data_IF_750908319176
#
_entry.id   IF_750908319176
#
_cell.length_a   1.000
_cell.length_b   1.000
_cell.length_c   1.000
_cell.angle_alpha   90.00
_cell.angle_beta   90.00
_cell.angle_gamma   90.00
#
_symmetry.space_group_name_H-M   'P 1'
#
loop_
_entity.id
_entity.type
_entity.pdbx_description
1 polymer ?
#
# COMPACT_ATOMS: atom_id res chain seq x y z
N UNK A 1 46.52 11.42 -43.87
CA UNK A 1 46.82 11.50 -43.06
C UNK A 1 45.62 12.84 -42.15
N UNK A 2 45.55 11.82 -41.41
CA UNK A 2 44.46 12.73 -40.40
C UNK A 2 45.01 13.87 -39.53
N UNK A 3 44.82 14.51 -39.79
CA UNK A 3 44.94 16.27 -39.12
C UNK A 3 44.36 16.12 -37.53
N UNK A 4 44.70 15.30 -37.05
CA UNK A 4 44.65 15.58 -35.45
C UNK A 4 42.32 16.22 -35.02
N UNK A 5 42.06 16.10 -35.54
CA UNK A 5 40.31 16.08 -34.77
C UNK A 5 39.98 14.40 -35.14
N UNK A 6 39.97 14.63 -33.61
CA UNK A 6 38.57 13.23 -32.95
C UNK A 6 37.62 13.83 -33.48
N UNK A 7 36.79 12.72 -34.45
CA UNK A 7 35.35 13.04 -35.24
C UNK A 7 34.82 11.41 -34.85
N UNK A 8 33.62 11.77 -34.55
CA UNK A 8 32.84 9.97 -34.51
C UNK A 8 33.04 9.27 -35.94
N UNK A 9 33.25 10.28 -36.80
CA UNK A 9 33.82 9.18 -38.51
C UNK A 9 34.76 8.82 -38.48
N UNK A 10 36.12 9.04 -37.24
CA UNK A 10 37.13 8.65 -37.59
C UNK A 10 37.23 7.21 -37.30
N UNK A 11 36.50 6.72 -36.34
CA UNK A 11 36.00 5.19 -35.65
C UNK A 11 35.71 4.55 -36.65
N UNK A 12 34.65 5.33 -37.81
CA UNK A 12 34.26 4.41 -39.27
C UNK A 12 35.17 4.29 -40.25
N UNK A 13 36.21 5.18 -40.19
CA UNK A 13 37.46 5.01 -40.99
C UNK A 13 38.47 3.72 -40.27
N UNK A 14 38.49 3.57 -39.26
CA UNK A 14 39.19 2.78 -38.61
C UNK A 14 38.82 1.16 -38.69
N UNK A 15 37.37 1.36 -38.38
CA UNK A 15 36.68 0.10 -38.37
C UNK A 15 37.09 -0.57 -40.01
N UNK A 16 36.29 0.31 -41.02
CA UNK A 16 36.82 -0.04 -42.36
C UNK A 16 37.59 -0.43 -42.81
N UNK A 17 38.87 0.31 -42.35
CA UNK A 17 40.26 -0.01 -42.96
C UNK A 17 40.85 -1.61 -42.11
N UNK A 18 40.24 -1.74 -40.46
CA UNK A 18 40.54 -3.22 -40.09
C UNK A 18 39.56 -4.37 -41.34
N UNK A 19 38.35 -4.08 -41.38
CA UNK A 19 37.67 -4.88 -42.15
C UNK A 19 38.19 -5.27 -43.66
N UNK A 20 38.60 -4.12 -44.43
CA UNK A 20 39.26 -4.08 -45.64
C UNK A 20 40.55 -5.31 -45.39
N UNK A 21 41.34 -4.96 -44.64
CA UNK A 21 42.71 -6.03 -44.12
C UNK A 21 41.95 -7.42 -43.91
N UNK A 22 41.29 -7.84 -43.03
CA UNK A 22 40.57 -8.67 -42.58
C UNK A 22 40.02 -9.75 -43.84
N UNK A 23 39.53 -8.89 -45.22
CA UNK A 23 38.70 -9.67 -45.83
C UNK A 23 39.88 -9.80 -47.26
N UNK A 24 40.38 -9.26 -47.09
CA UNK A 24 42.06 -8.90 -48.43
C UNK A 24 43.28 -9.00 -47.58
N UNK A 25 43.60 -9.44 -46.49
CA UNK A 25 44.69 -9.76 -46.23
C UNK A 25 46.10 -9.31 -46.66
N UNK A 26 45.67 -7.46 -47.27
CA UNK A 26 46.04 -6.52 -47.25
C UNK A 26 46.38 -5.32 -46.33
N UNK A 27 47.54 -5.62 -46.00
CA UNK A 27 47.79 -4.25 -44.33
C UNK A 27 48.09 -2.70 -44.98
N UNK A 28 46.97 -1.80 -44.67
CA UNK A 28 46.75 -0.70 -45.05
C UNK A 28 47.78 0.31 -44.94
N UNK A 29 49.20 -0.32 -43.59
CA UNK A 29 49.89 0.47 -43.16
C UNK A 29 50.64 0.49 -44.34
N UNK A 30 51.26 -0.81 -44.91
CA UNK A 30 52.09 -0.56 -45.97
C UNK A 30 51.86 0.60 -47.38
N UNK A 31 50.44 0.55 -47.35
CA UNK A 31 50.33 1.97 -48.71
C UNK A 31 49.17 2.52 -47.71
N UNK A 32 49.70 3.77 -46.77
CA UNK A 32 48.92 4.76 -46.30
C UNK A 32 48.04 5.15 -46.95
N UNK A 33 46.49 5.45 -46.78
CA UNK A 33 45.35 6.09 -47.58
C UNK A 33 45.22 5.41 -48.89
N UNK A 34 45.47 4.61 -48.91
CA UNK A 34 45.36 3.84 -50.18
C UNK A 34 44.81 2.59 -49.58
N UNK A 35 43.76 1.55 -50.83
CA UNK A 35 43.08 0.49 -50.71
C UNK A 35 43.57 -0.12 -51.69
N UNK A 36 43.79 -0.75 -52.56
CA UNK A 36 44.60 -1.52 -54.31
C UNK A 36 43.45 -2.33 -54.15
N UNK A 37 43.31 -3.07 -53.12
CA UNK A 37 42.27 -4.49 -53.61
C UNK A 37 40.79 -4.33 -52.88
N UNK A 38 40.22 -3.42 -52.90
CA UNK A 38 38.91 -3.32 -52.83
C UNK A 38 38.02 -3.36 -53.92
N UNK A 39 38.68 -3.15 -55.22
CA UNK A 39 38.38 -4.06 -56.41
C UNK A 39 38.20 -5.97 -55.91
N UNK A 40 38.90 -6.18 -55.10
CA UNK A 40 38.49 -7.62 -55.38
C UNK A 40 37.73 -8.25 -54.27
N UNK A 41 37.16 -7.31 -53.59
CA UNK A 41 35.40 -7.40 -52.80
C UNK A 41 34.62 -7.24 -53.81
N UNK A 42 33.36 -8.24 -53.26
CA UNK A 42 31.90 -8.20 -53.79
C UNK A 42 31.92 -6.62 -54.25
N UNK A 43 31.21 -6.42 -55.32
CA UNK A 43 30.64 -5.06 -55.45
C UNK A 43 29.57 -4.23 -54.26
N UNK A 44 29.08 -4.60 -53.41
CA UNK A 44 28.12 -4.69 -52.52
C UNK A 44 28.84 -4.42 -51.52
N UNK A 45 30.03 -4.74 -50.60
CA UNK A 45 30.89 -4.39 -50.01
C UNK A 45 32.17 -3.54 -49.96
N UNK A 46 32.22 -3.64 -51.61
CA UNK A 46 32.94 -2.81 -51.97
C UNK A 46 32.33 -1.32 -51.77
N UNK A 47 30.92 -1.12 -52.32
CA UNK A 47 30.04 0.28 -52.09
C UNK A 47 30.50 0.58 -50.56
N UNK A 48 30.05 -0.36 -49.83
CA UNK A 48 29.51 0.36 -48.45
C UNK A 48 31.07 0.19 -47.70
N UNK A 49 32.59 -0.09 -48.04
CA UNK A 49 33.61 0.13 -47.48
C UNK A 49 34.33 1.40 -48.19
N UNK A 50 34.01 1.22 -49.66
CA UNK A 50 34.47 2.96 -50.08
C UNK A 50 33.93 4.09 -49.66
N UNK A 51 32.83 3.89 -49.38
CA UNK A 51 32.29 5.29 -48.59
C UNK A 51 32.84 5.33 -47.35
N UNK A 52 32.84 4.39 -46.25
CA UNK A 52 33.84 4.56 -45.17
C UNK A 52 35.02 4.83 -45.26
N UNK A 53 35.86 4.29 -46.25
CA UNK A 53 37.26 4.65 -46.66
C UNK A 53 37.48 6.07 -46.90
N UNK A 54 36.51 6.62 -47.29
CA UNK A 54 36.53 8.42 -47.69
C UNK A 54 37.88 9.18 -46.91
N UNK A 55 38.37 9.94 -47.60
CA UNK A 55 39.50 10.57 -46.85
C UNK A 55 38.62 11.94 -46.48
N UNK A 56 37.92 12.29 -46.46
CA UNK A 56 37.12 13.65 -45.89
C UNK A 56 36.20 13.37 -45.40
N UNK A 57 35.93 13.53 -44.26
CA UNK A 57 35.15 13.31 -42.95
C UNK A 57 33.96 13.68 -43.29
N UNK A 58 33.04 14.68 -43.77
CA UNK A 58 32.01 14.74 -44.43
C UNK A 58 31.53 13.82 -44.92
N UNK A 59 32.10 13.36 -46.14
CA UNK A 59 31.73 12.73 -46.93
C UNK A 59 31.79 10.78 -46.41
N UNK A 60 32.32 11.20 -45.53
CA UNK A 60 32.51 9.37 -45.41
C UNK A 60 30.81 9.16 -44.53
N UNK A 61 30.32 7.75 -44.56
CA UNK A 61 29.45 7.09 -43.75
C UNK A 61 29.14 7.15 -42.66
N UNK A 62 27.93 7.22 -41.91
CA UNK A 62 27.83 7.53 -40.62
C UNK A 62 28.13 5.86 -39.97
N UNK A 63 28.32 5.57 -38.97
CA UNK A 63 27.86 4.26 -37.96
C UNK A 63 26.84 3.66 -38.41
N UNK A 64 25.66 4.07 -38.28
CA UNK A 64 24.59 4.03 -38.44
C UNK A 64 24.35 3.57 -39.75
N UNK A 65 24.72 4.44 -41.16
CA UNK A 65 24.69 3.96 -42.87
C UNK A 65 25.45 2.95 -42.76
N UNK A 66 26.69 3.03 -42.61
CA UNK A 66 27.47 1.72 -42.81
C UNK A 66 26.99 0.09 -41.91
N UNK A 67 26.32 -0.09 -40.41
CA UNK A 67 25.52 -0.87 -40.19
C UNK A 67 24.56 -1.26 -41.47
N UNK A 68 23.87 -0.25 -41.25
CA UNK A 68 22.59 -0.56 -42.49
C UNK A 68 22.99 -1.34 -43.62
N UNK A 69 24.25 -0.39 -44.44
CA UNK A 69 24.98 -1.39 -45.28
C UNK A 69 25.06 -2.54 -45.54
N UNK A 70 25.44 -2.50 -43.99
CA UNK A 70 26.83 -4.37 -43.71
C UNK A 70 25.51 -5.14 -43.47
N UNK A 71 24.09 -4.93 -43.02
CA UNK A 71 23.09 -5.50 -42.45
C UNK A 71 22.23 -6.05 -43.70
N UNK A 72 22.30 -4.64 -44.98
CA UNK A 72 21.47 -5.67 -45.86
C UNK A 72 22.50 -6.80 -46.89
N UNK A 73 24.03 -6.63 -46.84
CA UNK A 73 24.45 -7.38 -47.48
C UNK A 73 24.35 -9.29 -46.76
N UNK A 74 24.74 -8.98 -45.38
CA UNK A 74 24.76 -10.36 -44.55
C UNK A 74 22.95 -10.89 -44.86
N UNK A 75 22.07 -10.06 -45.21
CA UNK A 75 20.85 -10.15 -45.04
C UNK A 75 20.33 -11.48 -46.25
N UNK A 76 20.43 -12.87 -46.37
CA UNK A 76 20.20 -13.33 -47.89
C UNK A 76 19.27 -13.38 -48.72
N UNK A 77 19.84 -13.05 -50.10
CA UNK A 77 18.68 -12.43 -50.78
C UNK A 77 17.61 -14.27 -51.59
N UNK A 78 17.66 -15.29 -50.87
CA UNK A 78 16.49 -16.04 -50.86
C UNK A 78 15.29 -15.68 -50.28
N UNK A 79 14.16 -15.36 -50.72
CA UNK A 79 12.89 -15.12 -50.42
C UNK A 79 12.69 -15.82 -48.42
N UNK A 80 13.70 -15.16 -47.93
CA UNK A 80 13.78 -15.59 -46.36
C UNK A 80 12.50 -15.22 -45.60
N UNK A 81 11.79 -15.99 -44.59
CA UNK A 81 10.27 -15.90 -44.57
C UNK A 81 9.42 -14.58 -44.18
N UNK A 82 9.10 -13.58 -44.68
CA UNK A 82 8.27 -12.81 -43.73
C UNK A 82 7.57 -13.12 -42.72
N UNK A 83 8.01 -13.03 -41.28
CA UNK A 83 7.10 -13.27 -40.46
C UNK A 83 5.81 -12.54 -40.11
N UNK A 84 4.96 -13.18 -40.03
CA UNK A 84 3.39 -12.25 -39.93
C UNK A 84 2.91 -12.84 -38.91
N UNK A 85 2.76 -11.56 -38.46
CA UNK A 85 1.91 -11.63 -37.25
C UNK A 85 0.14 -11.08 -37.82
N UNK A 86 -0.88 -11.58 -36.12
CA UNK A 86 -2.07 -11.09 -36.55
C UNK A 86 -2.83 -10.04 -37.17
N UNK A 87 -3.63 -10.36 -38.19
CA UNK A 87 -4.56 -9.12 -39.16
C UNK A 87 -3.64 -9.19 -40.22
N UNK A 88 -2.53 -9.81 -40.66
CA UNK A 88 -1.49 -9.99 -42.09
C UNK A 88 -0.60 -9.49 -42.62
N UNK A 89 -0.34 -8.39 -41.28
CA UNK A 89 0.98 -7.64 -40.96
C UNK A 89 2.40 -8.44 -40.79
N UNK A 90 3.25 -7.98 -41.83
CA UNK A 90 4.63 -9.12 -42.00
C UNK A 90 6.07 -8.22 -41.81
N UNK A 91 6.57 -8.57 -41.51
CA UNK A 91 8.45 -8.41 -40.86
C UNK A 91 9.12 -8.98 -41.88
N UNK A 92 10.22 -8.51 -42.55
CA UNK A 92 11.39 -9.28 -43.16
C UNK A 92 12.83 -8.90 -42.41
N UNK A 93 12.49 -7.86 -41.21
CA UNK A 93 14.01 -7.73 -40.78
C UNK A 93 13.45 -7.44 -39.28
N UNK A 94 14.56 -8.34 -38.20
CA UNK A 94 14.93 -8.47 -37.24
C UNK A 94 14.00 -7.03 -36.79
N UNK A 95 14.94 -5.75 -36.67
CA UNK A 95 14.83 -4.50 -36.61
C UNK A 95 13.42 -3.96 -36.50
N UNK A 96 12.37 -4.35 -36.98
CA UNK A 96 10.69 -4.28 -37.06
C UNK A 96 10.31 -4.89 -35.82
N UNK A 97 11.29 -6.08 -35.08
CA UNK A 97 9.97 -6.79 -34.22
C UNK A 97 9.52 -6.18 -32.44
N UNK A 98 10.61 -5.18 -32.47
CA UNK A 98 9.80 -4.18 -31.29
C UNK A 98 8.46 -3.54 -31.44
N UNK A 99 8.45 -2.50 -32.98
CA UNK A 99 7.34 -1.61 -33.22
C UNK A 99 5.81 -3.07 -33.02
N UNK A 100 6.02 -4.51 -33.80
CA UNK A 100 5.26 -5.08 -34.06
C UNK A 100 4.88 -6.20 -32.65
N UNK A 101 5.59 -6.09 -31.78
CA UNK A 101 5.65 -7.00 -30.43
C UNK A 101 4.47 -5.97 -29.89
N UNK A 102 5.47 -4.64 -29.44
CA UNK A 102 4.44 -3.45 -28.74
C UNK A 102 2.78 -3.39 -29.30
N UNK A 103 2.42 -3.84 -30.37
CA UNK A 103 1.14 -3.67 -31.28
C UNK A 103 0.60 -4.56 -30.73
N UNK A 104 1.19 -6.20 -30.94
CA UNK A 104 0.54 -7.72 -30.98
C UNK A 104 1.01 -8.06 -29.74
N UNK A 105 0.77 -7.58 -28.46
CA UNK A 105 1.93 -8.24 -27.31
C UNK A 105 1.18 -9.74 -27.34
N UNK A 106 0.09 -9.74 -26.74
CA UNK A 106 -0.13 -11.34 -26.50
C UNK A 106 -0.02 -12.38 -27.49
N UNK A 107 0.01 -11.89 -28.85
CA UNK A 107 0.65 -12.80 -29.81
C UNK A 107 2.35 -13.34 -29.92
N UNK A 108 2.83 -11.95 -29.72
CA UNK A 108 4.45 -11.87 -29.35
C UNK A 108 5.13 -12.47 -28.30
N UNK A 109 4.09 -12.20 -27.62
CA UNK A 109 4.70 -13.08 -26.15
C UNK A 109 4.48 -15.10 -26.45
N UNK A 110 3.38 -15.18 -27.33
CA UNK A 110 3.06 -16.70 -27.83
C UNK A 110 4.35 -17.15 -28.90
N UNK A 111 4.95 -16.46 -29.77
CA UNK A 111 5.85 -16.32 -30.78
C UNK A 111 6.86 -16.92 -30.33
N UNK A 112 7.30 -15.78 -28.75
CA UNK A 112 9.19 -16.23 -28.19
C UNK A 112 8.60 -17.43 -27.75
N UNK A 113 7.32 -17.89 -26.84
CA UNK A 113 7.63 -19.00 -26.14
C UNK A 113 7.24 -20.27 -26.63
N UNK A 114 6.94 -19.87 -28.15
CA UNK A 114 6.85 -21.20 -28.81
C UNK A 114 7.95 -21.76 -29.81
N UNK A 115 8.54 -20.83 -29.48
CA UNK A 115 9.92 -20.78 -30.24
C UNK A 115 9.77 -20.20 -32.04
N UNK A 116 9.09 -19.83 -32.05
CA UNK A 116 8.60 -19.03 -33.91
C UNK A 116 9.40 -18.43 -33.82
N UNK A 117 10.12 -17.23 -32.73
CA UNK A 117 10.84 -16.11 -33.53
C UNK A 117 12.27 -17.01 -33.06
N UNK A 118 12.56 -18.04 -32.46
CA UNK A 118 13.94 -18.76 -32.53
C UNK A 118 14.36 -19.15 -33.99
N UNK A 119 12.86 -20.18 -35.09
CA UNK A 119 13.07 -20.90 -36.21
C UNK A 119 12.99 -19.60 -37.33
N UNK A 120 12.51 -18.79 -37.03
CA UNK A 120 12.88 -17.66 -38.12
C UNK A 120 14.35 -17.00 -38.05
N UNK A 121 14.46 -16.47 -36.75
CA UNK A 121 15.66 -15.77 -37.04
C UNK A 121 16.87 -17.02 -37.36
N UNK A 122 16.80 -18.35 -37.08
CA UNK A 122 17.26 -19.37 -37.67
C UNK A 122 17.72 -18.94 -39.11
N UNK A 123 16.65 -18.83 -39.65
CA UNK A 123 15.90 -19.31 -41.28
C UNK A 123 16.52 -17.79 -42.02
N UNK A 124 16.89 -16.78 -41.16
CA UNK A 124 17.49 -15.48 -41.62
C UNK A 124 19.22 -15.56 -41.19
N UNK A 125 19.21 -16.64 -40.49
CA UNK A 125 20.79 -16.66 -40.23
C UNK A 125 21.19 -15.94 -38.79
N UNK A 126 20.43 -15.72 -38.12
CA UNK A 126 20.75 -15.01 -37.24
C UNK A 126 20.80 -15.22 -35.91
N UNK A 127 22.41 -16.41 -36.10
CA UNK A 127 22.43 -17.09 -34.53
C UNK A 127 22.42 -16.51 -33.36
N UNK A 128 23.32 -15.47 -33.22
CA UNK A 128 22.96 -14.34 -32.42
C UNK A 128 21.67 -13.79 -31.72
N UNK A 129 21.18 -14.10 -32.54
CA UNK A 129 19.51 -13.46 -31.63
C UNK A 129 18.66 -14.71 -31.14
N UNK A 130 18.95 -15.73 -32.06
CA UNK A 130 18.69 -17.00 -31.56
C UNK A 130 18.77 -17.12 -29.82
N UNK A 131 20.57 -17.32 -29.71
CA UNK A 131 20.78 -17.73 -28.22
C UNK A 131 20.10 -16.64 -27.52
N UNK A 132 19.62 -15.24 -27.91
CA UNK A 132 18.92 -14.31 -27.35
C UNK A 132 17.83 -14.94 -26.78
N UNK A 133 16.80 -15.16 -27.59
CA UNK A 133 15.12 -15.56 -28.02
C UNK A 133 15.23 -16.71 -26.71
N UNK A 134 16.02 -17.64 -26.99
CA UNK A 134 16.25 -19.07 -25.68
C UNK A 134 16.78 -18.82 -24.78
N UNK A 135 17.63 -17.63 -24.74
CA UNK A 135 17.84 -17.25 -23.26
C UNK A 135 16.46 -16.57 -22.15
N UNK A 136 15.71 -15.98 -23.14
CA UNK A 136 14.51 -15.09 -22.96
C UNK A 136 13.57 -16.08 -22.39
N UNK A 137 12.92 -16.85 -23.02
CA UNK A 137 12.46 -17.85 -23.37
C UNK A 137 12.56 -18.59 -21.60
N UNK A 138 13.57 -18.59 -21.00
CA UNK A 138 13.86 -19.37 -19.63
C UNK A 138 13.21 -18.82 -18.68
N UNK A 139 12.69 -17.38 -18.41
CA UNK A 139 11.75 -16.71 -17.68
C UNK A 139 10.95 -16.87 -17.23
N UNK A 140 10.52 -17.33 -16.22
CA UNK A 140 9.01 -18.00 -15.66
C UNK A 140 7.68 -17.02 -16.19
N UNK A 141 8.36 -15.46 -15.96
CA UNK A 141 7.80 -14.48 -16.32
C UNK A 141 7.97 -14.12 -17.90
N UNK A 142 6.40 -14.49 -18.70
CA UNK A 142 6.58 -14.35 -19.90
C UNK A 142 6.59 -12.99 -20.56
N UNK A 143 5.77 -12.18 -19.82
CA UNK A 143 5.74 -10.63 -20.26
C UNK A 143 7.05 -10.72 -20.35
N UNK A 144 7.72 -10.49 -19.10
CA UNK A 144 9.11 -9.84 -18.45
C UNK A 144 10.16 -10.74 -19.57
N UNK A 145 10.02 -11.92 -19.72
CA UNK A 145 10.51 -12.33 -21.13
C UNK A 145 10.97 -11.80 -22.42
N UNK A 146 9.54 -11.74 -22.85
CA UNK A 146 9.79 -10.61 -24.24
C UNK A 146 10.19 -9.48 -24.28
N UNK A 147 10.03 -8.77 -23.27
CA UNK A 147 10.58 -7.34 -23.07
C UNK A 147 11.91 -7.51 -22.88
N UNK A 148 12.48 -8.43 -22.04
CA UNK A 148 14.12 -8.81 -22.07
C UNK A 148 14.55 -8.75 -23.25
N UNK A 149 13.82 -9.88 -24.02
CA UNK A 149 14.34 -10.05 -25.92
C UNK A 149 14.19 -8.74 -26.83
N UNK A 150 13.19 -8.07 -26.37
CA UNK A 150 13.10 -7.06 -27.43
C UNK A 150 14.29 -5.64 -27.19
N UNK A 151 14.79 -5.88 -25.77
CA UNK A 151 15.89 -5.32 -25.80
C UNK A 151 16.90 -5.48 -25.99
N UNK A 152 17.55 -6.65 -25.47
CA UNK A 152 18.72 -7.05 -26.45
C UNK A 152 19.06 -7.18 -28.08
N UNK A 153 17.66 -7.49 -28.18
CA UNK A 153 17.35 -6.94 -29.91
C UNK A 153 18.12 -5.92 -30.79
N UNK A 154 17.11 -4.85 -29.56
CA UNK A 154 17.67 -3.49 -29.72
C UNK A 154 17.64 -2.57 -28.41
N UNK A 155 18.80 -2.16 -28.19
CA UNK A 155 19.55 -1.53 -26.99
C UNK A 155 18.94 -0.22 -26.71
N UNK A 156 18.64 0.77 -28.05
CA UNK A 156 18.08 1.85 -28.30
C UNK A 156 17.05 2.34 -27.79
N UNK A 157 15.92 1.01 -27.36
CA UNK A 157 14.62 1.00 -26.74
C UNK A 157 14.41 1.70 -26.09
N UNK A 158 13.23 2.33 -25.78
CA UNK A 158 12.94 3.45 -25.45
C UNK A 158 12.96 2.21 -24.17
N UNK A 159 12.60 2.94 -22.59
CA UNK A 159 12.11 1.70 -21.48
C UNK A 159 10.98 1.98 -21.11
N UNK A 160 9.71 1.28 -20.53
CA UNK A 160 8.81 1.24 -19.27
C UNK A 160 9.07 2.24 -18.42
N UNK A 161 8.13 3.25 -18.64
CA UNK A 161 8.50 4.26 -17.82
C UNK A 161 6.39 3.98 -16.70
N UNK A 162 6.57 3.61 -14.99
CA UNK A 162 5.85 3.49 -14.04
C UNK A 162 5.26 4.99 -13.87
N UNK A 163 4.29 5.42 -13.91
CA UNK A 163 3.08 5.92 -13.17
C UNK A 163 2.59 5.77 -12.18
N UNK A 164 2.66 6.43 -11.08
CA UNK A 164 1.75 5.82 -9.85
C UNK A 164 0.78 6.90 -9.36
N UNK A 165 -0.37 6.86 -9.11
CA UNK A 165 -1.52 7.58 -8.56
C UNK A 165 -2.30 7.48 -7.90
N UNK A 166 -2.64 7.99 -6.45
CA UNK A 166 -2.30 9.37 -6.28
C UNK A 166 -0.55 9.17 -5.99
N UNK A 167 -0.01 10.40 -5.97
CA UNK A 167 1.78 10.41 -5.70
C UNK A 167 1.92 10.58 -4.06
N UNK A 168 0.49 10.88 -3.64
CA UNK A 168 0.63 11.02 -2.13
C UNK A 168 -0.82 10.72 -1.63
N UNK A 169 -0.43 9.74 -0.34
CA UNK A 169 -1.36 8.95 0.11
C UNK A 169 -1.90 9.45 1.50
N UNK A 170 -3.29 10.55 1.55
CA UNK A 170 -3.52 11.09 3.17
C UNK A 170 -4.62 10.07 3.40
N UNK A 171 -4.65 9.54 4.53
CA UNK A 171 -5.79 8.29 5.20
C UNK A 171 -6.20 9.66 6.17
N UNK A 172 -5.80 10.64 6.53
CA UNK A 172 -6.61 11.76 7.81
C UNK A 172 -6.42 10.99 8.81
N UNK A 173 -7.38 11.50 9.36
CA UNK A 173 -7.55 11.21 10.92
C UNK A 173 -8.01 9.92 11.34
N UNK A 174 -7.64 8.72 11.90
CA UNK A 174 -7.88 7.62 12.27
C UNK A 174 -7.90 7.24 13.70
N UNK A 175 -8.63 6.20 14.19
CA UNK A 175 -8.51 5.58 14.84
C UNK A 175 -8.00 4.02 15.26
N UNK A 176 -7.14 4.12 16.27
CA UNK A 176 -6.66 2.14 15.96
C UNK A 176 -8.04 1.23 16.12
N UNK A 177 -8.26 0.88 15.11
CA UNK A 177 -9.80 0.21 14.92
C UNK A 177 -9.48 -1.34 14.04
N UNK A 178 -8.07 -1.66 12.76
CA UNK A 178 -7.99 -2.39 12.36
C UNK A 178 -6.85 -2.12 11.32
N UNK A 179 -7.24 -3.01 10.11
CA UNK A 179 -7.21 -2.08 8.81
C UNK A 179 -7.98 -1.31 7.88
N UNK A 180 -7.11 -0.42 7.33
CA UNK A 180 -8.15 0.54 6.49
C UNK A 180 -7.10 0.25 5.36
N UNK A 181 -8.14 0.27 3.57
CA UNK A 181 -7.64 -0.11 2.68
C UNK A 181 -7.17 1.16 1.79
N UNK A 182 -6.43 1.49 1.53
CA UNK A 182 -6.41 3.02 0.49
C UNK A 182 -5.84 2.28 -0.98
N UNK A 183 -6.48 3.01 -1.83
CA UNK A 183 -6.53 2.64 -3.30
C UNK A 183 -4.80 3.09 -3.91
N UNK A 184 -4.63 2.70 -4.78
CA UNK A 184 -2.88 2.90 -5.50
C UNK A 184 -3.36 2.72 -7.02
N UNK A 185 -3.06 3.46 -7.93
CA UNK A 185 -3.50 2.88 -9.42
C UNK A 185 -1.64 3.13 -9.49
N UNK A 186 -1.48 2.00 -10.41
CA UNK A 186 -0.02 1.97 -10.97
C UNK A 186 -0.38 2.20 -12.80
N UNK A 187 0.47 2.79 -13.72
CA UNK A 187 -0.05 2.32 -15.06
C UNK A 187 1.35 2.54 -15.73
N UNK A 188 1.61 1.90 -16.62
CA UNK A 188 2.75 1.79 -17.90
C UNK A 188 2.53 3.01 -18.59
N UNK A 189 2.77 4.18 -18.53
CA UNK A 189 2.81 5.19 -18.91
C UNK A 189 4.07 5.10 -20.51
N UNK A 190 4.93 4.39 -20.28
CA UNK A 190 5.83 4.71 -21.66
C UNK A 190 5.31 3.03 -22.51
N UNK A 191 6.69 2.31 -23.25
CA UNK A 191 6.17 1.47 -23.93
C UNK A 191 6.64 -0.58 -23.41
N UNK A 192 6.21 -1.09 -24.13
CA UNK A 192 6.25 -2.76 -23.50
C UNK A 192 5.82 -3.07 -22.18
N UNK A 193 6.17 -3.49 -21.82
CA UNK A 193 5.78 -4.29 -20.54
C UNK A 193 6.90 -4.21 -19.01
N UNK A 194 6.58 -3.32 -18.04
CA UNK A 194 6.95 -2.99 -16.73
C UNK A 194 6.67 -4.10 -15.78
N UNK A 195 7.48 -4.57 -14.67
CA UNK A 195 7.42 -5.53 -13.80
C UNK A 195 7.53 -4.58 -12.70
N UNK A 196 6.80 -3.81 -11.44
CA UNK A 196 6.64 -3.48 -10.51
C UNK A 196 6.98 -3.98 -9.32
N UNK A 197 7.56 -3.92 -8.41
CA UNK A 197 7.64 -4.32 -6.85
C UNK A 197 7.15 -3.61 -5.91
N UNK A 198 6.59 -3.66 -5.06
CA UNK A 198 6.11 -2.58 -4.12
C UNK A 198 6.98 -3.05 -2.51
N UNK A 199 6.88 -2.43 -2.23
CA UNK A 199 7.89 -2.47 -0.70
C UNK A 199 7.65 -1.58 0.45
N UNK A 200 6.93 -1.61 1.86
CA UNK A 200 6.71 -0.85 2.78
C UNK A 200 7.87 -0.66 3.42
N UNK A 201 8.33 0.48 3.81
CA UNK A 201 9.40 1.22 4.61
C UNK A 201 8.67 1.44 5.96
N UNK A 202 7.33 0.95 6.06
CA UNK A 202 6.77 1.00 7.64
C UNK A 202 6.15 -0.12 7.87
N UNK A 203 6.18 -0.53 9.16
CA UNK A 203 5.74 -1.99 9.43
C UNK A 203 3.61 -1.84 9.51
N UNK A 204 3.48 -0.44 9.76
CA UNK A 204 2.20 -0.81 9.72
C UNK A 204 1.69 -0.47 8.37
N UNK A 205 2.25 -0.18 7.25
CA UNK A 205 2.04 -0.52 5.54
C UNK A 205 2.30 -1.59 4.91
N UNK A 206 0.98 -2.39 4.37
CA UNK A 206 1.35 -3.60 3.88
C UNK A 206 0.66 -3.46 2.14
N UNK A 207 1.46 -3.55 1.03
CA UNK A 207 0.88 -3.32 -0.29
C UNK A 207 0.28 -4.53 -1.12
N UNK A 208 -0.55 -4.72 -1.30
CA UNK A 208 -1.12 -5.80 -1.86
C UNK A 208 -1.63 -5.79 -3.38
N UNK A 209 -0.87 -6.30 -4.51
CA UNK A 209 0.11 -7.38 -4.75
C UNK A 209 1.11 -6.70 -3.98
N UNK A 210 2.08 -7.47 -3.94
CA UNK A 210 3.84 -7.32 -3.32
C UNK A 210 4.57 -6.85 -5.36
N UNK A 211 3.88 -7.35 -6.12
CA UNK A 211 4.08 -7.77 -7.68
C UNK A 211 3.29 -7.43 -8.34
N UNK A 212 3.29 -6.28 -9.50
CA UNK A 212 2.54 -6.31 -10.77
C UNK A 212 3.18 -5.66 -12.03
N UNK A 213 2.37 -6.35 -12.90
CA UNK A 213 2.70 -6.83 -14.06
C UNK A 213 2.10 -5.44 -14.88
N UNK A 214 2.96 -4.31 -16.04
CA UNK A 214 2.12 -3.20 -16.15
C UNK A 214 2.52 -2.89 -17.84
N UNK A 215 1.67 -3.61 -18.41
CA UNK A 215 1.24 -3.59 -20.14
C UNK A 215 1.21 -1.99 -20.64
N UNK A 216 1.79 -1.53 -21.61
CA UNK A 216 1.61 -0.29 -21.85
C UNK A 216 0.25 -0.29 -22.92
N UNK A 217 -0.56 0.70 -22.36
CA UNK A 217 -1.93 0.57 -23.10
C UNK A 217 -2.87 0.38 -22.35
N UNK A 218 -2.71 -0.85 -21.79
CA UNK A 218 -3.64 -1.14 -20.47
C UNK A 218 -4.22 -0.24 -19.39
N UNK A 219 -5.51 -0.71 -19.43
CA UNK A 219 -5.83 0.46 -17.57
C UNK A 219 -5.10 0.35 -16.61
N UNK A 220 -5.19 1.26 -15.80
CA UNK A 220 -4.25 1.17 -14.23
C UNK A 220 -4.61 0.28 -13.97
N UNK A 221 -4.06 -0.78 -13.22
CA UNK A 221 -3.99 -1.44 -12.49
C UNK A 221 -4.23 -1.34 -10.56
N UNK A 222 -4.72 -1.50 -10.38
CA UNK A 222 -5.33 -1.09 -8.83
C UNK A 222 -4.91 -1.67 -7.95
N UNK A 223 -3.75 -1.40 -7.22
CA UNK A 223 -3.04 -1.91 -6.02
C UNK A 223 -3.50 -1.46 -4.35
N UNK A 224 -3.96 -2.55 -3.98
CA UNK A 224 -4.46 -1.92 -2.03
C UNK A 224 -3.31 -1.97 -1.34
N UNK A 225 -3.52 -1.07 -0.85
CA UNK A 225 -2.32 -0.66 0.15
C UNK A 225 -3.30 -1.01 1.95
N UNK A 226 -2.80 -1.90 2.37
CA UNK A 226 -3.31 -2.04 3.87
C UNK A 226 -2.43 -1.12 4.56
N UNK A 227 -3.32 -0.19 5.34
CA UNK A 227 -2.75 0.30 6.74
C UNK A 227 -3.47 -0.40 7.97
N UNK A 228 -2.43 -1.02 8.62
CA UNK A 228 -2.30 -1.32 9.98
C UNK A 228 -2.85 -0.54 11.08
N UNK A 229 -3.57 0.20 11.36
CA UNK A 229 -3.58 1.25 12.15
C UNK A 229 -3.16 0.76 13.82
N UNK A 230 -3.81 -0.35 14.16
CA UNK A 230 -2.95 -1.18 15.45
C UNK A 230 -1.84 -0.77 15.72
N UNK A 231 -0.93 -1.45 14.89
CA UNK A 231 0.26 -0.76 15.03
C UNK A 231 0.89 0.40 14.38
N UNK A 232 -0.15 1.14 14.72
CA UNK A 232 0.51 2.91 14.90
C UNK A 232 1.21 2.89 15.85
N UNK A 233 2.71 3.89 15.66
CA UNK A 233 3.20 4.16 17.32
C UNK A 233 1.72 5.32 17.60
N UNK A 234 2.04 5.64 19.18
CA UNK A 234 0.98 6.60 19.45
C UNK A 234 1.29 7.99 19.36
N UNK A 235 2.05 8.21 18.52
CA UNK A 235 2.53 9.83 18.17
C UNK A 235 1.66 10.42 17.10
N UNK A 236 1.12 12.04 17.21
CA UNK A 236 -0.11 12.75 16.70
C UNK A 236 0.27 12.21 14.85
N UNK A 237 1.20 12.37 14.28
CA UNK A 237 1.40 12.52 13.05
C UNK A 237 2.35 11.57 12.61
N UNK A 238 1.68 9.96 11.52
CA UNK A 238 2.95 9.38 10.94
C UNK A 238 3.07 9.68 9.53
N UNK A 239 4.10 9.49 9.51
CA UNK A 239 4.47 9.41 7.94
C UNK A 239 5.09 8.31 7.06
N UNK A 240 4.58 7.34 6.70
CA UNK A 240 5.73 6.25 6.06
C UNK A 240 5.59 6.40 4.52
N UNK A 241 6.52 5.50 4.21
CA UNK A 241 6.43 5.37 2.90
C UNK A 241 6.21 4.13 2.23
N UNK A 242 5.42 3.89 0.78
CA UNK A 242 5.50 2.84 0.26
C UNK A 242 6.38 3.12 -1.16
N UNK A 243 7.42 2.31 -1.39
CA UNK A 243 8.29 2.07 -2.67
C UNK A 243 7.58 1.04 -3.52
N UNK A 244 7.72 2.16 -4.90
CA UNK A 244 7.14 1.06 -6.23
C UNK A 244 8.74 0.98 -6.93
N UNK A 245 9.62 -0.07 -6.69
CA UNK A 245 10.33 -0.17 -7.52
C UNK A 245 9.98 -1.29 -8.82
N UNK A 246 10.16 -0.99 -10.26
CA UNK A 246 10.34 -1.23 -11.24
C UNK A 246 11.93 -1.44 -11.66
N UNK A 247 12.20 -2.65 -12.02
CA UNK A 247 13.50 -2.71 -12.64
C UNK A 247 14.34 -1.77 -13.63
N UNK A 248 13.53 -1.03 -14.43
CA UNK A 248 14.18 0.00 -15.10
C UNK A 248 13.34 1.80 -15.21
N UNK A 249 12.29 1.25 -14.16
CA UNK A 249 11.60 2.88 -14.34
C UNK A 249 11.56 3.78 -13.11
N UNK A 250 12.99 3.48 -13.02
CA UNK A 250 13.46 4.17 -11.34
C UNK A 250 12.86 3.43 -9.70
N UNK A 251 12.97 4.37 -8.88
CA UNK A 251 12.72 4.06 -7.25
C UNK A 251 11.42 5.17 -7.30
N UNK A 252 9.83 4.99 -7.18
CA UNK A 252 9.20 5.96 -6.83
C UNK A 252 8.46 5.85 -5.57
N UNK A 253 8.53 6.84 -4.81
CA UNK A 253 8.38 6.54 -2.95
C UNK A 253 7.02 7.46 -2.81
N UNK A 254 5.90 6.87 -2.55
CA UNK A 254 4.77 7.15 -2.23
C UNK A 254 4.36 7.74 -0.78
N UNK A 255 4.53 8.51 -0.40
CA UNK A 255 4.19 8.60 0.69
C UNK A 255 3.07 8.58 1.78
N UNK A 256 2.73 8.14 2.95
CA UNK A 256 1.26 7.71 3.17
C UNK A 256 1.82 8.60 4.66
N UNK A 257 0.13 9.57 4.97
CA UNK A 257 0.12 9.97 5.68
C UNK A 257 -0.86 9.46 6.92
N UNK A 258 -0.46 9.71 7.89
CA UNK A 258 -1.52 9.00 8.86
C UNK A 258 -1.63 10.02 10.04
N UNK A 259 -3.31 10.33 10.89
CA UNK A 259 -3.37 11.22 12.01
C UNK A 259 -3.96 10.37 12.93
N UNK A 260 -3.19 10.03 14.36
CA UNK A 260 -4.15 9.75 14.96
C UNK A 260 -4.95 10.74 16.08
N UNK A 261 -6.45 10.00 16.23
CA UNK A 261 -7.25 11.13 16.85
C UNK A 261 -7.72 10.79 18.36
N UNK A 262 -6.51 10.68 19.55
CA UNK A 262 -6.19 10.67 20.09
C UNK A 262 -8.03 10.63 20.83
N UNK A 263 -8.76 11.80 20.78
CA UNK A 263 -10.15 11.92 21.19
C UNK A 263 -11.42 10.52 21.31
N UNK A 264 -11.30 10.26 19.90
CA UNK A 264 -11.83 9.10 19.04
C UNK A 264 -11.63 7.20 20.10
N UNK A 265 -10.59 7.78 20.55
CA UNK A 265 -10.18 6.85 21.43
C UNK A 265 -10.68 6.83 22.57
N UNK A 266 -10.09 7.74 23.27
CA UNK A 266 -10.86 8.03 24.45
C UNK A 266 -12.55 7.90 24.68
N UNK A 267 -13.33 8.69 23.74
CA UNK A 267 -14.47 7.64 23.42
C UNK A 267 -14.88 6.61 23.87
N UNK A 268 -14.23 5.97 22.63
CA UNK A 268 -14.47 4.31 22.52
C UNK A 268 -13.98 3.72 24.05
N UNK A 269 -12.99 3.57 24.43
CA UNK A 269 -12.45 3.53 25.86
C UNK A 269 -14.14 3.51 26.80
N UNK A 270 -14.57 5.14 26.88
CA UNK A 270 -15.49 5.45 27.63
C UNK A 270 -16.80 4.84 27.02
N UNK A 271 -17.04 4.55 26.06
CA UNK A 271 -18.42 4.14 25.83
C UNK A 271 -18.18 2.30 25.84
N UNK A 272 -17.12 1.48 26.16
CA UNK A 272 -17.39 0.72 26.33
C UNK A 272 -17.05 0.19 27.74
N UNK A 273 -16.22 0.83 28.50
CA UNK A 273 -16.96 1.22 30.26
C UNK A 273 -18.29 1.21 30.44
N UNK A 274 -18.65 2.10 30.01
CA UNK A 274 -20.22 2.27 30.15
C UNK A 274 -21.30 1.14 29.69
N UNK A 275 -20.82 0.34 28.34
CA UNK A 275 -21.58 -0.94 28.45
C UNK A 275 -21.76 -1.73 29.44
N UNK A 276 -20.86 -1.91 30.31
CA UNK A 276 -20.31 -2.75 31.06
C UNK A 276 -20.46 -2.26 32.36
N UNK A 277 -20.64 -1.01 32.60
CA UNK A 277 -21.11 0.02 34.35
C UNK A 277 -22.38 0.27 34.19
N UNK A 278 -23.02 -0.12 32.94
CA UNK A 278 -25.30 0.38 33.33
C UNK A 278 -25.53 -0.71 33.44
N UNK A 279 -25.37 -1.89 32.58
CA UNK A 279 -26.02 -2.85 33.36
C UNK A 279 -25.61 -3.65 34.73
N UNK A 280 -24.77 -3.76 35.02
CA UNK A 280 -24.00 -4.21 36.47
C UNK A 280 -24.50 -3.05 37.49
N UNK A 281 -24.58 -1.82 37.47
CA UNK A 281 -25.41 -0.49 37.95
C UNK A 281 -27.06 -1.05 38.20
N UNK A 282 -27.62 -1.05 37.14
CA UNK A 282 -28.72 -1.32 37.10
C UNK A 282 -29.33 -2.53 37.93
N UNK A 283 -28.75 -3.70 37.53
CA UNK A 283 -28.84 -5.05 38.75
C UNK A 283 -28.60 -4.43 39.93
N UNK A 284 -27.74 -3.84 40.54
CA UNK A 284 -27.36 -3.48 42.07
C UNK A 284 -28.69 -3.00 42.40
N UNK A 285 -28.80 -1.59 41.90
CA UNK A 285 -30.12 -0.96 42.25
C UNK A 285 -31.30 -1.82 41.98
N UNK A 286 -31.67 -2.73 41.30
CA UNK A 286 -32.59 -3.22 41.46
C UNK A 286 -32.83 -4.44 42.67
N UNK A 287 -31.84 -4.58 43.10
CA UNK A 287 -32.04 -5.22 44.04
C UNK A 287 -31.26 -4.64 45.94
N UNK A 288 -31.16 -3.89 45.94
CA UNK A 288 -31.27 -2.47 46.62
C UNK A 288 -32.91 -1.95 46.81
N UNK A 289 -33.27 -2.02 45.89
CA UNK A 289 -35.00 -1.51 45.78
C UNK A 289 -35.65 -2.76 46.48
N UNK A 290 -35.36 -3.92 45.83
CA UNK A 290 -36.29 -4.97 45.83
C UNK A 290 -35.55 -5.38 47.71
N UNK A 291 -34.68 -5.02 48.13
CA UNK A 291 -34.74 -5.13 50.00
C UNK A 291 -34.92 -4.41 50.50
N UNK A 292 -35.38 -3.04 49.78
CA UNK A 292 -35.98 -2.38 50.64
C UNK A 292 -37.73 -2.35 50.67
N UNK A 293 -37.83 -2.90 49.38
CA UNK A 293 -39.70 -3.19 49.79
C UNK A 293 -40.50 -4.14 50.35
N UNK A 294 -39.11 -5.48 50.54
CA UNK A 294 -39.46 -6.58 51.21
C UNK A 294 -39.15 -5.89 52.54
N UNK A 295 -38.44 -4.98 53.09
CA UNK A 295 -38.00 -4.55 54.21
C UNK A 295 -39.49 -3.42 54.73
N UNK A 296 -39.54 -2.44 54.14
CA UNK A 296 -41.17 -1.73 54.07
C UNK A 296 -42.14 -2.56 54.72
N UNK A 297 -42.33 -3.32 53.72
CA UNK A 297 -43.36 -4.74 53.71
C UNK A 297 -43.47 -5.41 54.69
N UNK A 298 -42.63 -5.43 55.19
CA UNK A 298 -42.04 -6.25 56.63
C UNK A 298 -42.92 -5.19 58.23
N UNK A 299 -42.13 -4.09 57.75
CA UNK A 299 -42.45 -2.53 58.91
C UNK A 299 -43.86 -2.65 58.97
N UNK A 300 -44.39 -2.47 57.61
CA UNK A 300 -45.86 -2.38 57.43
C UNK A 300 -46.95 -2.99 58.09
N UNK A 301 -46.73 -4.59 57.80
CA UNK A 301 -47.65 -5.87 58.27
C UNK A 301 -47.08 -5.86 59.54
N UNK A 302 -46.21 -5.35 59.90
CA UNK A 302 -45.73 -5.39 62.10
C UNK A 302 -46.87 -4.29 62.53
N UNK A 303 -46.31 -3.28 61.70
CA UNK A 303 -46.94 -2.11 62.73
C UNK A 303 -49.09 -2.44 62.32
N UNK A 304 -49.65 -3.06 61.45
CA UNK A 304 -50.71 -3.09 61.01
C UNK A 304 -51.03 -4.66 62.03
N UNK A 305 -50.39 -5.28 62.50
CA UNK A 305 -50.66 -6.41 63.56
C UNK A 305 -50.64 -5.95 64.79
N UNK A 306 -49.38 -4.62 65.13
CA UNK A 306 -49.23 -4.63 66.49
C UNK A 306 -49.69 -2.92 66.54
N UNK A 307 -50.49 -2.10 66.01
CA UNK A 307 -50.80 -1.06 65.86
C UNK A 307 -50.33 -0.33 67.74
N UNK A 308 -50.97 -1.11 68.58
CA UNK A 308 -51.27 -0.36 69.99
C UNK A 308 -49.93 -0.08 70.87
N UNK A 309 -48.84 -1.64 69.95
CA UNK A 309 -47.95 -1.42 70.48
C UNK A 309 -46.97 -0.41 70.05
N UNK A 310 -47.13 -0.06 68.47
CA UNK A 310 -46.09 0.68 68.10
C UNK A 310 -46.64 2.43 68.39
N UNK A 311 -48.32 2.52 68.89
CA UNK A 311 -48.24 3.65 69.51
C UNK A 311 -47.64 4.20 70.50
N UNK A 312 -47.91 2.94 71.46
CA UNK A 312 -46.79 3.03 72.63
C UNK A 312 -45.42 3.26 72.72
N UNK A 313 -44.96 2.57 71.79
CA UNK A 313 -43.43 3.00 71.49
C UNK A 313 -43.22 4.09 70.92
N UNK A 314 -43.77 4.85 70.39
CA UNK A 314 -44.08 6.13 69.84
C UNK A 314 -44.41 7.37 71.33
N UNK A 315 -45.40 6.85 71.57
CA UNK A 315 -45.41 7.94 72.64
C UNK A 315 -43.94 7.88 73.72
N UNK A 316 -43.48 7.06 74.11
CA UNK A 316 -42.57 6.56 74.72
C UNK A 316 -41.42 7.62 74.20
N UNK A 317 -41.06 7.31 72.73
CA UNK A 317 -39.76 7.75 72.42
C UNK A 317 -40.31 9.81 72.07
N UNK A 318 -41.63 9.66 72.10
CA UNK A 318 -41.45 11.43 72.25
C UNK A 318 -41.79 12.04 73.25
N UNK A 319 -41.77 11.56 74.78
CA UNK A 319 -41.68 11.48 75.48
C UNK A 319 -40.13 11.84 75.78
N UNK A 320 -39.35 10.41 75.72
CA UNK A 320 -37.90 11.10 75.59
C UNK A 320 -37.04 11.91 75.26
N UNK A 321 -37.58 12.16 73.87
CA UNK A 321 -36.56 13.36 73.37
C UNK A 321 -37.50 14.69 73.22
N UNK A 322 -38.65 14.81 74.09
CA UNK A 322 -39.22 15.52 74.81
C UNK A 322 -38.71 15.99 75.99
N UNK A 323 -38.40 14.80 77.00
CA UNK A 323 -37.26 15.44 77.72
C UNK A 323 -35.72 15.20 77.91
N UNK A 324 -35.71 14.87 77.00
CA UNK A 324 -33.67 15.17 76.67
C UNK A 324 -33.48 16.36 75.98
N UNK A 325 -34.64 17.09 75.03
CA UNK A 325 -34.41 18.40 74.63
C UNK A 325 -35.22 19.52 75.74
N UNK A 326 -35.29 19.09 76.66
CA UNK A 326 -35.67 19.89 77.87
C UNK A 326 -34.64 19.79 78.73
N UNK A 327 -33.77 18.84 79.08
CA UNK A 327 -32.48 18.93 79.80
C UNK A 327 -31.24 19.22 78.99
N UNK A 328 -31.40 19.80 77.63
CA UNK A 328 -30.07 19.87 76.84
C UNK A 328 -30.69 21.38 76.91
N UNK A 329 -31.84 22.18 77.14
CA UNK A 329 -32.29 23.54 76.28
C UNK A 329 -33.45 23.87 77.65
N UNK A 330 -32.81 23.68 79.01
CA UNK A 330 -33.59 24.18 80.37
C UNK A 330 -34.73 25.42 80.04
N UNK A 331 -34.21 26.64 79.30
CA UNK A 331 -34.87 27.83 79.16
C UNK A 331 -35.76 27.53 77.98
N UNK A 332 -36.09 26.01 77.61
CA UNK A 332 -37.07 26.13 75.96
C UNK A 332 -38.65 26.38 76.76
N UNK A 333 -39.12 27.12 76.05
CA UNK A 333 -40.72 26.56 76.62
C UNK A 333 -41.61 25.17 76.18
N UNK A 334 -42.33 24.75 77.50
CA UNK A 334 -42.54 23.72 77.23
C UNK A 334 -43.38 23.25 75.95
N UNK A 335 -43.88 23.83 75.15
CA UNK A 335 -44.82 23.81 73.56
C UNK A 335 -43.47 23.73 72.72
N UNK A 336 -42.54 23.88 73.07
CA UNK A 336 -41.55 23.60 71.98
C UNK A 336 -40.54 22.40 72.47
N UNK A 337 -40.99 21.70 73.57
CA UNK A 337 -40.32 20.31 73.88
C UNK A 337 -41.27 19.67 73.82
N UNK A 338 -42.89 19.65 73.65
CA UNK A 338 -43.71 19.10 73.12
C UNK A 338 -43.64 18.85 71.76
N UNK A 339 -43.59 19.96 71.02
CA UNK A 339 -43.33 19.89 69.85
C UNK A 339 -42.34 19.59 68.94
N UNK A 340 -41.13 19.02 69.52
CA UNK A 340 -39.90 18.53 68.83
C UNK A 340 -40.06 17.12 69.58
N UNK A 341 -40.57 16.91 70.65
CA UNK A 341 -40.81 15.43 71.01
C UNK A 341 -41.84 14.58 70.04
N UNK A 342 -43.05 15.38 69.69
CA UNK A 342 -43.60 14.94 68.53
C UNK A 342 -43.18 14.59 66.84
N UNK A 343 -42.21 15.92 66.56
CA UNK A 343 -41.71 16.41 65.18
C UNK A 343 -40.83 15.38 65.46
N UNK A 344 -39.71 15.32 65.77
CA UNK A 344 -38.35 14.37 65.84
C UNK A 344 -38.58 12.88 65.45
N UNK A 345 -39.52 12.31 65.87
CA UNK A 345 -39.23 10.91 65.38
C UNK A 345 -39.79 11.01 64.35
N UNK A 346 -40.80 11.57 63.74
CA UNK A 346 -41.45 11.73 62.83
C UNK A 346 -40.16 12.15 61.45
N UNK A 347 -39.61 13.28 61.53
CA UNK A 347 -38.49 13.37 61.02
C UNK A 347 -37.29 12.11 60.67
N UNK A 348 -36.98 11.44 62.15
CA UNK A 348 -36.42 9.95 62.10
C UNK A 348 -37.08 9.47 61.25
N UNK A 349 -38.13 8.92 61.04
CA UNK A 349 -39.22 7.76 60.48
C UNK A 349 -38.85 8.31 58.84
N UNK A 350 -38.80 9.72 58.47
CA UNK A 350 -38.35 10.36 57.49
C UNK A 350 -36.93 9.69 56.79
N UNK A 351 -36.14 10.45 57.90
CA UNK A 351 -35.11 10.39 57.26
C UNK A 351 -34.51 8.86 56.81
N UNK A 352 -34.92 8.33 57.84
CA UNK A 352 -34.80 6.77 57.82
C UNK A 352 -35.35 6.10 56.41
N UNK A 353 -36.83 6.40 56.31
CA UNK A 353 -37.48 5.80 55.02
C UNK A 353 -37.21 6.32 53.88
N UNK A 354 -36.35 7.34 53.65
CA UNK A 354 -36.09 8.52 52.22
C UNK A 354 -34.29 8.37 52.28
N UNK A 355 -33.97 8.44 53.30
CA UNK A 355 -32.33 9.40 52.85
C UNK A 355 -31.49 8.11 52.87
N UNK A 356 -31.92 7.08 53.68
CA UNK A 356 -30.90 6.19 53.82
C UNK A 356 -31.33 5.16 52.59
N UNK A 357 -32.22 4.66 52.14
CA UNK A 357 -32.25 4.37 50.65
C UNK A 357 -31.98 5.00 49.87
N UNK A 358 -32.33 6.11 49.46
CA UNK A 358 -31.31 7.25 48.52
C UNK A 358 -29.91 6.98 48.39
N UNK A 359 -29.20 7.03 49.83
CA UNK A 359 -28.10 7.04 50.07
C UNK A 359 -27.26 5.55 49.59
N UNK A 360 -27.90 4.41 49.72
CA UNK A 360 -27.81 3.21 49.46
C UNK A 360 -27.77 2.77 48.28
N UNK A 361 -29.05 3.22 47.55
CA UNK A 361 -28.77 3.60 45.87
C UNK A 361 -27.84 4.44 45.13
N UNK A 362 -27.54 5.13 45.61
CA UNK A 362 -26.49 5.95 45.13
C UNK A 362 -24.89 5.72 45.19
N UNK A 363 -24.61 4.78 46.58
CA UNK A 363 -23.59 3.71 46.86
C UNK A 363 -23.45 2.43 46.05
N UNK A 364 -24.98 1.54 45.80
CA UNK A 364 -25.02 0.41 45.01
C UNK A 364 -25.05 0.83 43.61
N UNK A 365 -25.36 1.96 42.73
CA UNK A 365 -25.12 2.21 41.32
C UNK A 365 -23.68 2.94 41.23
N UNK A 366 -23.24 3.37 41.95
CA UNK A 366 -21.67 3.56 42.04
C UNK A 366 -20.52 2.68 42.29
N UNK A 367 -21.04 1.71 42.91
CA UNK A 367 -20.11 0.12 43.41
C UNK A 367 -20.53 -0.90 42.25
N UNK A 368 -21.90 -0.62 41.72
CA UNK A 368 -22.08 -1.04 40.46
C UNK A 368 -21.14 -0.85 38.90
N UNK A 369 -21.35 0.24 39.00
CA UNK A 369 -20.50 1.10 37.36
C UNK A 369 -18.68 0.59 37.93
N UNK A 370 -18.15 0.56 39.39
CA UNK A 370 -17.00 0.67 39.50
C UNK A 370 -17.01 -0.96 38.93
N UNK A 371 -17.89 -1.90 39.51
CA UNK A 371 -17.64 -3.31 38.86
C UNK A 371 -17.74 -3.62 37.73
N UNK A 372 -18.44 -2.90 37.25
CA UNK A 372 -18.68 -3.03 35.67
C UNK A 372 -17.32 -2.69 35.04
N UNK A 373 -16.47 -1.44 35.30
CA UNK A 373 -15.55 -1.11 34.87
C UNK A 373 -14.71 -1.84 35.33
N UNK A 374 -14.33 -2.40 36.06
CA UNK A 374 -13.39 -3.40 36.30
C UNK A 374 -13.73 -4.85 35.44
N UNK A 375 -14.51 -5.16 35.53
CA UNK A 375 -14.41 -6.55 34.38
C UNK A 375 -14.95 -6.31 32.76
N UNK A 376 -14.45 -4.79 32.71
CA UNK A 376 -14.05 -4.62 31.26
C UNK A 376 -12.88 -4.06 31.12
N UNK A 377 -12.18 -3.80 31.97
CA UNK A 377 -10.78 -3.39 31.50
C UNK A 377 -9.80 -4.38 32.64
N UNK A 378 -9.95 -5.39 33.25
CA UNK A 378 -9.31 -6.01 34.17
C UNK A 378 -8.96 -7.46 33.26
N UNK A 379 -9.38 -7.54 32.32
CA UNK A 379 -8.41 -8.84 31.06
C UNK A 379 -8.22 -8.07 30.13
#
# INVERSE_FOLDING_TARGET
QCRGQIELRSDVYALAATFYHLLTDDDPRDHPGSFPRLSTLRPDLRSALEQALRPDPASRSSARQLREHLEAILTPQRAVGSFAFPGGERISSPGALPAMCDKHWDAARGYLYHGDFERWLRDLNRLDLVDVAAWARKRRDQDAGLEAFLRRLDPGLARPQVAVEPATLDVGRVARQGTLTQLLCLRNTGRGYAKAHLASQAPWLQPRPDEIGLLAGQPPSEVTILVHTQDLPLRGVQQGTVEVRAAHAGRIAVPVTVQLSLPLEIWRNVGRGWRGALPAARARTRAVVAAWRRSVGRVCKSVRRGWRWWLAAWAILAAAVGVGYWEWRPDAAWETCVLWGLLAPLGLVVAVAFILPLLALLVAALAGAIQGLGRTFGK
#
